data_IF_939004807127
#
_entry.id   IF_939004807127
#
_cell.length_a   1.000
_cell.length_b   1.000
_cell.length_c   1.000
_cell.angle_alpha   90.00
_cell.angle_beta   90.00
_cell.angle_gamma   90.00
#
_symmetry.space_group_name_H-M   'P 1'
#
loop_
_entity.id
_entity.type
_entity.pdbx_description
1 polymer ?
#
# COMPACT_ATOMS: atom_id res chain seq x y z
N UNK A 1 -19.85 12.01 -0.06
CA UNK A 1 -19.54 10.38 -0.96
C UNK A 1 -18.91 9.56 -0.13
N UNK A 2 -19.01 7.87 -0.38
CA UNK A 2 -18.15 7.31 0.71
C UNK A 2 -16.67 7.41 0.36
N UNK A 3 -15.99 7.56 1.12
CA UNK A 3 -14.45 7.57 1.36
C UNK A 3 -13.92 6.28 0.65
N UNK A 4 -12.84 6.87 -0.13
CA UNK A 4 -12.24 5.39 -1.05
C UNK A 4 -10.87 5.29 -1.03
N UNK A 5 -10.32 4.06 -0.25
CA UNK A 5 -8.94 3.31 -0.49
C UNK A 5 -8.90 3.25 -1.39
N UNK A 6 -7.80 3.31 -2.11
CA UNK A 6 -6.59 2.40 -2.94
C UNK A 6 -5.80 1.98 -2.18
N UNK A 7 -5.78 0.84 -1.97
CA UNK A 7 -4.84 0.15 -2.03
C UNK A 7 -3.74 -1.20 -3.00
N UNK A 8 -2.37 -0.67 -2.93
CA UNK A 8 -1.49 -1.13 -3.68
C UNK A 8 -0.87 -2.05 -3.43
N UNK A 9 -1.02 -3.47 -3.70
CA UNK A 9 0.39 -4.73 -3.42
C UNK A 9 0.98 -4.70 -4.34
N UNK A 10 2.26 -6.02 -4.56
CA UNK A 10 2.92 -6.60 -5.45
C UNK A 10 4.17 -6.51 -4.83
N UNK A 11 5.39 -7.49 -5.50
CA UNK A 11 6.59 -7.76 -5.24
C UNK A 11 7.16 -6.56 -5.01
N UNK A 12 8.17 -6.42 -4.07
CA UNK A 12 9.99 -5.54 -3.97
C UNK A 12 10.37 -5.02 -5.42
N UNK A 13 10.19 -3.91 -5.86
CA UNK A 13 10.58 -3.46 -7.00
C UNK A 13 9.77 -3.13 -8.05
N UNK A 14 8.21 -3.74 -7.61
CA UNK A 14 7.28 -3.89 -8.62
C UNK A 14 6.59 -2.17 -8.76
N UNK A 15 6.93 -1.49 -8.29
CA UNK A 15 6.62 0.65 -8.66
C UNK A 15 5.30 0.74 -7.87
N UNK A 16 5.22 -0.30 -6.89
CA UNK A 16 3.45 0.28 -6.08
C UNK A 16 4.03 2.11 -5.37
N UNK A 17 4.87 2.17 -4.65
CA UNK A 17 5.25 3.47 -4.65
C UNK A 17 5.25 4.71 -5.44
N UNK A 18 5.91 4.29 -6.69
CA UNK A 18 5.77 5.15 -7.58
C UNK A 18 4.90 5.03 -8.14
N UNK A 19 3.63 4.41 -8.46
CA UNK A 19 1.89 4.86 -8.68
C UNK A 19 1.31 5.12 -7.63
N UNK A 20 1.75 5.20 -6.50
CA UNK A 20 1.25 5.84 -4.93
C UNK A 20 1.49 7.33 -5.23
N UNK A 21 2.69 7.38 -5.68
CA UNK A 21 3.33 8.45 -5.78
C UNK A 21 2.60 9.64 -6.41
N UNK A 22 2.79 9.06 -8.44
CA UNK A 22 1.77 9.54 -9.50
C UNK A 22 0.16 10.00 -8.89
N UNK A 23 -0.37 9.13 -8.30
CA UNK A 23 -1.64 9.76 -8.01
C UNK A 23 -1.51 10.50 -6.85
N UNK A 24 -1.08 10.55 -6.04
CA UNK A 24 -1.15 11.81 -5.14
C UNK A 24 -0.61 12.89 -5.71
N UNK A 25 0.82 12.94 -6.49
CA UNK A 25 1.10 14.29 -7.00
C UNK A 25 0.12 14.61 -8.61
N UNK A 26 -0.22 14.20 -8.74
CA UNK A 26 -0.84 14.41 -10.03
C UNK A 26 -2.06 13.88 -10.39
N UNK A 27 -3.20 13.50 -9.10
CA UNK A 27 -4.27 12.57 -9.56
C UNK A 27 -5.52 13.08 -8.44
N UNK A 28 -4.65 13.98 -7.49
CA UNK A 28 -5.32 14.70 -6.26
C UNK A 28 -5.36 13.58 -4.89
N UNK A 29 -4.92 12.03 -4.97
CA UNK A 29 -5.22 11.82 -3.98
C UNK A 29 -4.29 11.70 -2.94
N UNK A 30 -4.45 11.35 -1.68
CA UNK A 30 -4.21 11.96 -0.44
C UNK A 30 -3.09 10.32 0.02
N UNK A 31 -2.36 10.71 0.19
CA UNK A 31 -1.18 9.17 0.65
C UNK A 31 -1.18 9.27 2.32
N UNK A 32 -1.86 7.55 2.54
CA UNK A 32 -1.78 7.40 3.98
C UNK A 32 0.08 7.59 4.79
N UNK A 33 -0.11 8.01 5.66
CA UNK A 33 1.25 7.82 6.45
C UNK A 33 1.23 6.77 7.54
N UNK A 34 1.86 5.89 7.03
CA UNK A 34 1.87 4.60 7.75
C UNK A 34 2.76 4.60 9.13
N UNK A 35 2.40 4.48 10.16
CA UNK A 35 3.13 4.08 11.33
C UNK A 35 4.37 3.26 11.75
N UNK A 36 5.14 3.46 12.16
CA UNK A 36 6.12 2.32 12.18
C UNK A 36 7.28 2.26 13.80
N UNK A 37 7.42 1.21 14.17
CA UNK A 37 8.62 1.01 15.23
C UNK A 37 10.16 1.19 14.85
N UNK A 38 10.52 1.09 13.87
CA UNK A 38 11.74 1.36 12.98
C UNK A 38 12.02 2.93 13.63
N UNK A 39 13.44 2.89 14.18
CA UNK A 39 14.14 3.57 14.13
C UNK A 39 13.55 4.63 12.70
N UNK A 40 13.53 6.46 12.55
CA UNK A 40 13.92 6.71 11.58
C UNK A 40 15.21 7.03 10.56
N UNK A 41 15.60 6.76 9.21
CA UNK A 41 16.63 6.74 8.67
C UNK A 41 16.89 8.42 8.66
N UNK A 42 18.25 8.50 8.40
CA UNK A 42 19.03 9.88 7.72
C UNK A 42 17.66 10.45 7.02
N UNK A 43 17.22 11.98 6.74
CA UNK A 43 16.58 12.05 6.32
C UNK A 43 14.82 12.00 6.25
N UNK A 44 14.52 11.02 7.14
CA UNK A 44 13.39 10.91 7.33
C UNK A 44 12.50 11.67 8.32
N UNK A 45 11.13 11.84 8.06
CA UNK A 45 10.90 13.11 8.55
C UNK A 45 9.15 12.23 9.23
N UNK A 46 9.06 12.56 10.66
CA UNK A 46 8.18 11.92 11.44
C UNK A 46 6.87 12.72 11.14
N UNK A 47 6.24 11.45 10.49
CA UNK A 47 4.59 12.40 10.51
C UNK A 47 4.56 12.75 8.59
N UNK A 48 5.61 12.28 8.17
CA UNK A 48 6.07 12.61 6.41
C UNK A 48 6.10 11.71 5.95
N UNK A 49 7.02 10.67 6.48
CA UNK A 49 7.15 9.16 5.79
C UNK A 49 7.10 8.35 6.52
N UNK A 50 6.93 8.44 7.62
CA UNK A 50 6.13 7.52 9.01
C UNK A 50 5.94 8.42 9.85
N UNK A 51 4.48 7.26 10.81
CA UNK A 51 4.68 8.09 12.32
C UNK A 51 5.54 7.11 12.79
N UNK A 52 6.98 7.37 13.72
CA UNK A 52 7.47 6.92 14.49
C UNK A 52 7.15 6.75 15.53
N UNK A 53 7.16 5.39 15.98
CA UNK A 53 6.46 5.53 17.25
C UNK A 53 7.25 4.43 18.22
N UNK A 54 7.53 4.25 19.56
CA UNK A 54 8.23 3.38 20.43
C UNK A 54 7.09 1.78 19.80
N UNK A 55 7.83 0.75 20.67
CA UNK A 55 6.83 -0.36 20.51
C UNK A 55 6.06 -0.83 20.99
N UNK A 56 6.13 -0.05 22.57
CA UNK A 56 4.67 -0.26 23.50
C UNK A 56 3.68 0.49 23.03
N UNK A 57 3.59 1.75 22.25
CA UNK A 57 2.64 2.35 22.29
C UNK A 57 2.39 1.81 20.88
N UNK A 58 2.64 1.09 20.16
CA UNK A 58 2.55 0.10 18.89
C UNK A 58 1.36 -0.75 19.06
N UNK A 59 1.77 -1.62 20.60
CA UNK A 59 1.15 -2.77 20.59
C UNK A 59 0.16 -2.40 21.61
N UNK A 60 -0.03 -0.84 22.06
CA UNK A 60 -0.96 -0.51 23.20
C UNK A 60 -2.35 -0.60 21.53
N UNK A 61 -1.83 0.57 21.09
CA UNK A 61 -2.61 0.74 19.51
C UNK A 61 -3.20 -0.07 18.92
N UNK A 62 -2.92 -1.81 18.88
CA UNK A 62 -3.00 -2.56 18.42
C UNK A 62 -4.02 -3.29 19.64
N UNK A 63 -3.72 -3.27 20.28
CA UNK A 63 -4.58 -3.56 21.61
C UNK A 63 -6.31 -3.04 21.72
N UNK A 64 -6.15 -1.79 21.80
CA UNK A 64 -7.31 -1.17 21.68
C UNK A 64 -7.65 -1.00 20.37
N UNK A 65 -7.12 -2.16 19.15
CA UNK A 65 -7.98 -2.11 18.36
C UNK A 65 -7.71 -1.04 17.33
N UNK A 66 -7.10 -0.08 17.70
CA UNK A 66 -6.95 1.11 16.84
C UNK A 66 -5.83 1.10 15.44
N UNK A 67 -5.77 -0.15 15.10
CA UNK A 67 -4.60 -0.16 13.48
C UNK A 67 -6.21 -0.68 12.78
N UNK A 68 -6.28 -0.36 11.79
CA UNK A 68 -6.42 -0.92 9.90
C UNK A 68 -5.86 -1.76 9.66
N UNK A 69 -4.71 -1.95 9.40
CA UNK A 69 -3.87 -3.18 9.28
C UNK A 69 -2.63 -3.45 9.50
N UNK A 70 -1.79 -4.52 10.34
CA UNK A 70 -0.33 -4.26 10.45
C UNK A 70 0.46 -5.40 9.93
N UNK A 71 1.75 -5.67 9.76
CA UNK A 71 2.87 -6.36 9.28
C UNK A 71 3.90 -6.50 10.83
N UNK A 72 4.39 -7.34 10.45
CA UNK A 72 5.93 -7.80 11.40
C UNK A 72 7.15 -8.17 10.34
N UNK A 73 7.80 -6.86 10.06
CA UNK A 73 9.14 -7.11 9.02
C UNK A 73 10.55 -6.85 9.76
N UNK A 74 11.15 -7.85 9.48
CA UNK A 74 12.95 -7.55 10.18
C UNK A 74 12.77 -6.83 11.27
N UNK A 75 12.04 -7.26 12.36
CA UNK A 75 12.14 -6.72 13.58
C UNK A 75 11.39 -5.63 14.42
N UNK A 76 10.82 -5.37 13.18
CA UNK A 76 9.83 -4.07 13.34
C UNK A 76 8.84 -3.86 13.01
N UNK A 77 7.30 -3.41 13.94
CA UNK A 77 6.02 -3.52 13.00
C UNK A 77 5.77 -2.11 12.23
N UNK A 78 4.83 -2.49 11.64
CA UNK A 78 4.13 -1.29 10.57
C UNK A 78 2.63 -1.72 10.72
N UNK A 79 2.14 -0.16 10.27
CA UNK A 79 0.80 -0.47 10.32
C UNK A 79 0.07 1.28 10.00
N UNK A 80 -1.13 0.84 9.73
CA UNK A 80 -2.11 2.19 9.49
C UNK A 80 -3.07 2.34 11.02
N UNK A 81 -2.73 3.37 11.10
CA UNK A 81 -3.73 3.94 12.27
C UNK A 81 -5.29 4.53 12.04
N UNK A 82 -6.24 4.06 12.92
CA UNK A 82 -7.50 3.98 12.11
C UNK A 82 -7.81 5.64 12.05
N UNK A 83 -6.89 6.64 13.29
CA UNK A 83 -7.33 7.86 12.94
C UNK A 83 -6.85 8.64 11.69
N UNK A 84 -5.97 7.82 10.67
CA UNK A 84 -5.47 8.42 9.47
C UNK A 84 -5.98 8.72 8.53
N UNK A 85 -6.62 7.32 8.12
CA UNK A 85 -7.98 7.32 7.01
C UNK A 85 -8.71 8.13 7.44
N UNK A 86 -9.35 8.03 8.67
CA UNK A 86 -10.49 9.12 9.21
C UNK A 86 -10.45 10.73 9.17
N UNK A 87 -8.97 10.69 9.30
CA UNK A 87 -8.61 12.20 9.02
C UNK A 87 -8.51 12.54 7.76
N UNK A 88 -7.77 11.76 6.58
CA UNK A 88 -7.70 12.11 5.63
C UNK A 88 -9.55 11.95 4.89
N UNK A 89 -10.08 11.14 5.14
CA UNK A 89 -11.65 11.31 4.68
C UNK A 89 -12.53 12.62 4.20
N UNK A 90 -11.81 13.26 5.61
CA UNK A 90 -12.61 14.60 5.79
C UNK A 90 -12.53 15.71 4.42
N UNK A 91 -11.20 15.69 3.33
CA UNK A 91 -11.04 16.51 2.52
C UNK A 91 -12.02 16.19 1.30
N UNK A 92 -12.76 14.31 1.04
CA UNK A 92 -13.20 14.38 0.57
C UNK A 92 -12.39 13.78 -0.98
N UNK A 93 -11.04 13.23 -0.75
CA UNK A 93 -10.16 12.93 -1.82
C UNK A 93 -9.79 11.36 -1.75
N UNK A 94 -9.90 10.85 -2.42
CA UNK A 94 -9.34 9.81 -2.65
C UNK A 94 -8.34 9.30 -1.79
N UNK A 95 -8.05 8.06 -1.35
CA UNK A 95 -6.74 7.71 -0.40
C UNK A 95 -6.00 6.53 -0.97
N UNK A 96 -4.35 6.92 -1.24
CA UNK A 96 -3.97 6.21 -1.63
C UNK A 96 -2.98 4.67 -0.83
N UNK A 97 -2.71 3.77 -0.34
CA UNK A 97 -1.99 2.85 0.82
C UNK A 97 -1.11 1.61 0.06
N UNK A 98 -0.14 2.10 -0.08
CA UNK A 98 0.69 0.62 0.06
C UNK A 98 1.21 -0.39 1.06
N UNK A 99 0.53 -1.15 0.53
CA UNK A 99 0.47 -2.28 1.70
C UNK A 99 0.75 -3.92 1.15
N UNK A 100 1.30 -4.69 2.27
CA UNK A 100 1.48 -5.97 1.75
C UNK A 100 0.17 -6.64 0.92
N UNK A 101 0.06 -8.14 0.49
CA UNK A 101 -1.43 -8.79 0.43
C UNK A 101 -2.36 -8.91 1.83
N UNK A 102 -1.98 -9.27 2.86
CA UNK A 102 -2.48 -9.29 3.88
C UNK A 102 -2.76 -8.41 4.43
N UNK A 103 -2.18 -6.67 4.44
CA UNK A 103 -2.23 -5.32 4.43
C UNK A 103 -3.22 -5.53 3.94
N UNK A 104 -3.40 -5.60 2.11
CA UNK A 104 -5.18 -5.48 1.70
C UNK A 104 -6.34 -6.09 2.28
N UNK A 105 -6.31 -7.49 2.71
CA UNK A 105 -7.47 -7.74 3.21
C UNK A 105 -7.68 -7.22 4.36
N UNK A 106 -6.85 -6.71 5.58
CA UNK A 106 -6.91 -5.97 6.45
C UNK A 106 -8.10 -4.53 6.24
N UNK A 107 -6.94 -4.06 5.12
CA UNK A 107 -8.18 -2.65 4.48
C UNK A 107 -9.67 -2.93 3.94
N UNK A 108 -9.73 -3.93 3.25
CA UNK A 108 -10.73 -4.40 2.41
C UNK A 108 -12.19 -4.58 3.68
N UNK A 109 -11.31 -5.17 4.86
CA UNK A 109 -12.13 -5.69 5.98
C UNK A 109 -12.67 -4.37 6.56
N UNK A 110 -11.73 -3.26 7.38
CA UNK A 110 -11.75 -1.63 7.72
C UNK A 110 -12.77 -1.39 6.54
N UNK A 111 -12.86 -1.14 5.26
CA UNK A 111 -13.92 -0.61 4.51
C UNK A 111 -14.91 -0.39 4.17
N UNK A 112 -15.45 -2.26 4.52
CA UNK A 112 -16.32 -2.71 4.42
C UNK A 112 -16.74 -2.96 5.78
N UNK A 113 -16.42 -2.75 7.17
CA UNK A 113 -17.20 -2.25 8.04
C UNK A 113 -17.26 -1.13 8.65
N UNK A 114 -16.74 0.03 7.58
CA UNK A 114 -17.18 1.29 7.66
C UNK A 114 -17.67 1.94 6.79
N UNK A 115 -18.59 1.16 5.77
CA UNK A 115 -19.24 1.69 4.77
C UNK A 115 -18.26 2.80 3.57
N UNK A 116 -17.08 2.41 3.84
CA UNK A 116 -16.03 2.86 2.54
C UNK A 116 -15.96 2.02 1.16
N UNK A 117 -15.90 2.80 0.34
CA UNK A 117 -14.83 2.09 -1.00
C UNK A 117 -13.55 1.29 -0.93
N UNK A 118 -13.16 0.18 -0.74
CA UNK A 118 -11.78 -0.12 -1.17
C UNK A 118 -11.60 -0.89 -2.99
N UNK A 119 -10.51 -0.10 -3.46
CA UNK A 119 -10.17 -0.83 -4.72
C UNK A 119 -8.75 -1.12 -4.49
N UNK A 120 -8.63 -2.29 -4.45
CA UNK A 120 -7.66 -3.26 -5.00
C UNK A 120 -6.47 -3.56 -5.79
N UNK A 121 -5.57 -3.22 -5.67
CA UNK A 121 -4.16 -2.92 -6.64
C UNK A 121 -3.03 -3.96 -6.92
N UNK A 122 -3.21 -4.93 -7.62
CA UNK A 122 -2.01 -5.51 -7.38
C UNK A 122 -0.79 -5.41 -9.12
N UNK A 123 0.35 -4.68 -8.38
CA UNK A 123 1.17 -4.31 -9.72
C UNK A 123 2.44 -5.16 -9.52
N UNK A 124 2.59 -6.01 -10.61
CA UNK A 124 3.90 -6.80 -10.90
C UNK A 124 4.83 -6.73 -11.53
N UNK A 125 5.96 -6.96 -12.13
CA UNK A 125 6.87 -6.72 -13.49
C UNK A 125 8.08 -8.34 -13.40
N UNK A 126 8.28 -8.80 -14.60
CA UNK A 126 8.92 -10.00 -15.08
C UNK A 126 9.84 -9.61 -13.82
N UNK A 127 10.55 -11.12 -13.31
CA UNK A 127 11.45 -11.41 -12.23
C UNK A 127 12.99 -10.48 -12.39
N UNK A 128 13.23 -10.71 -13.82
CA UNK A 128 14.13 -9.81 -14.17
C UNK A 128 13.98 -8.25 -13.87
N UNK A 129 12.99 -8.07 -14.10
CA UNK A 129 12.61 -6.30 -13.81
C UNK A 129 12.85 -5.81 -12.75
N UNK A 130 12.65 -6.44 -11.99
CA UNK A 130 12.44 -6.92 -10.56
C UNK A 130 14.23 -6.77 -9.78
N UNK A 131 14.47 -7.39 -10.38
CA UNK A 131 15.67 -7.70 -9.96
C UNK A 131 17.23 -6.96 -9.85
N UNK A 132 16.65 -6.18 -11.05
CA UNK A 132 17.49 -5.11 -11.82
C UNK A 132 17.18 -4.19 -11.33
N UNK A 133 15.97 -3.50 -11.39
CA UNK A 133 15.64 -2.62 -10.38
C UNK A 133 16.07 -2.20 -9.32
N UNK A 134 16.02 -3.92 -8.06
CA UNK A 134 16.85 -3.55 -6.30
C UNK A 134 18.31 -3.70 -7.04
N UNK A 135 19.35 -4.25 -7.78
CA UNK A 135 20.13 -4.15 -8.37
C UNK A 135 20.61 -2.74 -8.33
N UNK A 136 19.80 -1.90 -9.02
CA UNK A 136 20.09 -0.37 -9.50
C UNK A 136 19.95 0.37 -8.17
N UNK A 137 19.00 0.03 -7.65
CA UNK A 137 18.74 0.76 -6.13
C UNK A 137 20.14 0.77 -5.41
N UNK A 138 20.25 -0.70 -4.99
CA UNK A 138 20.97 -0.87 -3.96
C UNK A 138 22.93 0.36 -4.70
N UNK A 139 22.92 -0.07 -6.33
CA UNK A 139 24.01 0.90 -5.99
C UNK A 139 24.01 2.47 -5.66
N UNK A 140 22.83 3.04 -6.36
CA UNK A 140 22.10 4.36 -5.76
C UNK A 140 22.97 4.31 -4.71
N UNK A 141 22.23 3.40 -3.47
CA UNK A 141 22.42 3.63 -1.85
C UNK A 141 23.81 3.18 -1.67
N UNK A 142 24.58 2.66 -2.44
CA UNK A 142 26.32 2.41 -2.25
C UNK A 142 26.98 3.52 -2.50
N UNK A 143 27.03 4.24 -3.60
CA UNK A 143 27.20 5.35 -4.20
C UNK A 143 26.97 6.58 -3.17
N UNK A 144 25.85 6.73 -2.38
CA UNK A 144 25.47 7.89 -1.78
C UNK A 144 26.88 7.54 -0.18
N UNK A 145 27.14 6.48 -0.11
CA UNK A 145 27.44 6.05 1.15
C UNK A 145 29.32 7.01 1.15
N UNK A 146 29.48 7.83 1.89
CA UNK A 146 31.12 9.10 1.70
C UNK A 146 31.81 7.91 2.43
N UNK A 147 33.19 7.83 1.63
CA UNK A 147 34.37 6.60 2.04
C UNK A 147 34.72 7.43 3.60
N UNK A 148 34.81 8.43 3.79
CA UNK A 148 35.43 9.10 5.03
C UNK A 148 34.59 8.79 5.99
N UNK A 149 33.11 8.66 5.90
CA UNK A 149 32.35 7.66 7.26
C UNK A 149 33.08 6.73 7.89
N UNK A 150 33.09 7.04 9.39
CA UNK A 150 33.72 6.10 10.50
C UNK A 150 32.99 4.57 9.87
N UNK A 151 31.89 4.82 9.94
CA UNK A 151 31.31 3.68 10.01
C UNK A 151 30.64 3.28 8.57
N UNK A 152 31.81 3.61 7.38
CA UNK A 152 31.57 3.28 6.02
C UNK A 152 31.66 1.44 5.57
N UNK A 153 32.54 0.83 6.24
CA UNK A 153 32.25 -0.93 5.90
C UNK A 153 30.88 -1.34 6.60
N UNK A 154 30.48 -0.71 7.79
CA UNK A 154 29.29 -0.94 8.32
C UNK A 154 27.91 -0.95 7.32
N UNK A 155 27.75 0.63 7.18
CA UNK A 155 27.00 1.02 5.81
C UNK A 155 26.68 0.00 4.72
N UNK A 156 27.94 0.00 4.08
CA UNK A 156 28.15 -1.04 2.99
C UNK A 156 27.40 -2.07 3.26
N UNK A 157 28.27 -2.91 4.00
CA UNK A 157 27.55 -4.19 4.55
C UNK A 157 25.89 -4.37 4.60
N UNK A 158 25.55 -3.32 5.99
CA UNK A 158 24.27 -3.09 5.99
C UNK A 158 23.11 -2.92 4.65
N UNK A 159 23.54 -2.03 3.94
CA UNK A 159 23.49 -1.88 2.84
C UNK A 159 23.36 -3.01 1.34
N UNK A 160 23.59 -3.65 1.09
CA UNK A 160 24.30 -4.90 0.33
C UNK A 160 23.62 -6.05 1.50
N UNK A 161 23.50 -6.63 2.32
CA UNK A 161 22.52 -8.23 2.93
C UNK A 161 21.08 -7.30 3.26
N UNK A 162 20.41 -6.18 3.29
CA UNK A 162 19.35 -5.85 3.18
C UNK A 162 18.75 -6.10 1.65
N UNK A 163 19.76 -5.10 0.32
CA UNK A 163 18.92 -5.61 -0.94
C UNK A 163 18.80 -7.38 -1.12
N UNK A 164 20.51 -7.97 -0.82
CA UNK A 164 20.55 -9.39 -0.91
C UNK A 164 19.33 -10.07 -0.45
N UNK A 165 19.23 -9.85 0.33
CA UNK A 165 17.81 -10.56 1.75
C UNK A 165 16.12 -10.11 0.64
N UNK A 166 16.46 -8.80 0.18
CA UNK A 166 15.10 -8.77 -0.48
C UNK A 166 14.75 -9.55 -2.01
N UNK A 167 15.96 -9.54 -2.54
CA UNK A 167 16.08 -10.26 -3.79
C UNK A 167 16.01 -12.32 -3.49
N UNK A 168 16.58 -12.26 -2.55
CA UNK A 168 16.35 -13.85 -1.99
C UNK A 168 14.78 -13.87 -1.39
N UNK A 169 13.99 -12.92 -0.80
CA UNK A 169 12.83 -13.27 -0.40
C UNK A 169 11.74 -13.09 -1.43
N UNK A 170 12.11 -11.94 -2.64
CA UNK A 170 11.07 -12.66 -3.88
C UNK A 170 11.11 -13.92 -4.45
N UNK A 171 12.38 -14.51 -4.26
CA UNK A 171 12.28 -15.64 -5.23
C UNK A 171 11.89 -16.48 -4.73
N UNK A 172 11.86 -16.60 -2.84
CA UNK A 172 11.68 -17.49 -2.38
C UNK A 172 9.83 -17.67 -1.83
N UNK A 173 9.50 -16.26 -1.27
CA UNK A 173 8.53 -16.26 -0.67
C UNK A 173 7.25 -15.32 -2.02
N UNK A 174 7.60 -14.27 -2.14
CA UNK A 174 6.87 -13.24 -2.97
C UNK A 174 5.99 -13.80 -3.78
N UNK A 175 7.22 -14.61 -4.95
CA UNK A 175 6.47 -15.09 -5.94
C UNK A 175 5.63 -16.27 -6.16
N UNK A 176 5.40 -17.34 -4.83
CA UNK A 176 4.69 -17.82 -4.86
C UNK A 176 3.25 -17.82 -4.31
N UNK A 177 3.71 -16.32 -3.30
CA UNK A 177 2.57 -16.36 -1.93
C UNK A 177 1.74 -14.96 -2.20
N UNK A 178 2.38 -14.73 -3.12
CA UNK A 178 1.74 -13.04 -3.40
C UNK A 178 1.81 -13.21 -5.09
N UNK A 179 1.98 -13.22 -6.10
CA UNK A 179 2.01 -13.14 -7.03
C UNK A 179 1.45 -14.18 -8.01
N UNK A 180 0.98 -15.75 -7.48
CA UNK A 180 0.61 -16.76 -8.05
C UNK A 180 -0.73 -16.12 -7.50
N UNK A 181 -1.09 -16.35 -6.30
CA UNK A 181 -2.50 -15.98 -5.95
C UNK A 181 -3.13 -14.66 -6.31
N UNK A 182 -2.33 -13.80 -6.67
CA UNK A 182 -2.99 -12.45 -7.52
C UNK A 182 -3.34 -12.41 -9.00
N UNK A 183 -2.95 -13.44 -9.55
CA UNK A 183 -3.82 -14.27 -10.64
C UNK A 183 -4.70 -15.08 -10.92
N UNK A 184 -4.78 -15.44 -9.35
CA UNK A 184 -5.68 -16.50 -9.43
C UNK A 184 -7.18 -15.94 -9.68
N UNK A 185 -8.14 -16.86 -9.40
CA UNK A 185 -9.64 -16.84 -9.55
C UNK A 185 -9.99 -16.15 -8.24
N UNK A 186 -9.37 -16.63 -7.13
CA UNK A 186 -10.19 -16.51 -5.81
C UNK A 186 -9.18 -15.11 -5.53
N UNK A 187 -8.41 -14.48 -6.67
CA UNK A 187 -7.91 -13.11 -6.11
C UNK A 187 -8.72 -11.98 -5.36
N UNK A 188 -7.70 -11.74 -4.24
CA UNK A 188 -8.50 -9.91 -3.86
C UNK A 188 -8.24 -9.05 -4.13
N UNK A 189 -7.56 -8.77 -5.54
CA UNK A 189 -7.49 -7.51 -5.99
C UNK A 189 -8.33 -7.42 -7.41
N UNK A 190 -9.01 -6.34 -7.31
CA UNK A 190 -10.09 -5.63 -8.49
C UNK A 190 -9.12 -5.25 -9.71
N UNK A 191 -7.84 -4.81 -9.78
CA UNK A 191 -6.98 -4.98 -10.98
C UNK A 191 -5.90 -5.54 -10.42
N UNK A 192 -4.93 -6.26 -11.68
CA UNK A 192 -3.72 -6.62 -11.61
C UNK A 192 -3.17 -6.06 -12.98
N UNK A 193 -1.70 -5.67 -12.99
CA UNK A 193 -0.65 -5.48 -13.90
C UNK A 193 0.05 -6.15 -13.95
N UNK A 194 0.64 -6.54 -15.01
CA UNK A 194 1.59 -7.51 -15.24
C UNK A 194 2.73 -6.73 -15.19
N UNK A 195 3.00 -5.22 -15.57
CA UNK A 195 4.02 -4.55 -15.63
C UNK A 195 3.42 -2.82 -15.62
N UNK A 196 4.42 -2.27 -14.80
CA UNK A 196 4.12 -0.75 -14.16
C UNK A 196 5.59 0.03 -14.95
N UNK A 197 5.42 0.85 -15.60
CA UNK A 197 6.71 1.77 -15.98
C UNK A 197 5.65 3.34 -16.65
N UNK A 198 6.82 3.84 -17.29
CA UNK A 198 6.44 5.35 -17.70
C UNK A 198 5.44 5.10 -18.96
N UNK A 199 6.09 3.86 -19.48
CA UNK A 199 4.99 3.75 -20.95
C UNK A 199 3.84 3.76 -20.87
N UNK A 200 3.38 2.75 -19.85
CA UNK A 200 1.80 2.44 -19.62
C UNK A 200 1.07 3.29 -18.42
N UNK A 201 1.58 4.23 -18.24
CA UNK A 201 1.55 5.26 -16.42
C UNK A 201 -0.24 5.61 -16.97
N UNK A 202 -0.41 5.99 -18.01
CA UNK A 202 -1.63 7.06 -18.39
C UNK A 202 -2.64 5.60 -18.42
N UNK A 203 -2.66 4.75 -19.47
CA UNK A 203 -3.39 3.44 -18.89
C UNK A 203 -3.56 2.64 -17.61
N UNK A 204 -2.76 2.47 -17.16
CA UNK A 204 -2.70 2.51 -15.51
C UNK A 204 -3.99 3.17 -15.00
N UNK A 205 -3.39 4.46 -14.76
CA UNK A 205 -3.86 5.90 -13.83
C UNK A 205 -5.30 5.89 -14.69
N UNK A 206 -6.01 5.80 -15.76
CA UNK A 206 -6.80 5.43 -16.48
C UNK A 206 -8.23 4.18 -15.71
N UNK A 207 -7.44 3.33 -15.78
CA UNK A 207 -8.28 1.65 -15.28
C UNK A 207 -8.40 2.11 -13.86
N UNK A 208 -7.56 2.62 -13.10
CA UNK A 208 -7.90 2.93 -11.73
C UNK A 208 -9.31 4.01 -11.54
N UNK A 209 -9.22 4.97 -11.86
CA UNK A 209 -9.71 5.51 -12.01
C UNK A 209 -11.25 5.19 -12.62
N UNK A 210 -11.10 4.41 -13.68
CA UNK A 210 -12.31 3.48 -14.32
C UNK A 210 -13.03 2.69 -13.22
N UNK A 211 -11.92 2.05 -12.29
CA UNK A 211 -12.79 0.96 -11.18
C UNK A 211 -13.14 1.66 -9.89
N UNK A 212 -12.65 2.48 -9.64
CA UNK A 212 -13.39 3.88 -8.74
C UNK A 212 -14.99 4.28 -9.16
N UNK A 213 -15.00 4.79 -10.52
CA UNK A 213 -16.04 5.43 -10.71
C UNK A 213 -16.93 4.05 -11.07
N UNK A 214 -16.72 2.56 -11.06
CA UNK A 214 -17.55 1.85 -11.43
C UNK A 214 -18.15 1.47 -10.02
N UNK A 215 -16.98 1.37 -8.86
CA UNK A 215 -17.65 0.81 -7.56
C UNK A 215 -18.20 1.93 -7.04
N UNK A 216 -18.44 3.67 -7.22
CA UNK A 216 -18.99 3.98 -6.98
C UNK A 216 -20.55 4.13 -7.26
N UNK A 217 -20.45 3.43 -8.71
CA UNK A 217 -22.08 3.75 -9.34
C UNK A 217 -22.51 2.18 -8.95
N UNK A 218 -22.14 1.40 -8.41
CA UNK A 218 -22.55 -0.16 -7.68
C UNK A 218 -23.00 0.61 -7.04
N UNK A 219 -22.40 1.09 -5.55
CA UNK A 219 -23.04 1.51 -4.48
C UNK A 219 -24.17 2.41 -4.38
N UNK A 220 -24.12 3.68 -5.53
CA UNK A 220 -25.37 4.07 -5.67
C UNK A 220 -26.41 3.52 -5.85
N UNK A 221 -26.50 2.79 -7.06
CA UNK A 221 -27.48 1.54 -7.02
C UNK A 221 -28.27 0.89 -6.05
N UNK A 222 -27.35 0.09 -5.27
CA UNK A 222 -27.59 -0.30 -4.33
C UNK A 222 -28.13 0.65 -3.29
N UNK A 223 -27.88 1.52 -2.77
CA UNK A 223 -28.49 2.64 -2.28
C UNK A 223 -29.95 2.79 -2.89
N UNK A 224 -30.28 2.94 -3.88
CA UNK A 224 -31.58 3.48 -4.64
C UNK A 224 -32.49 2.11 -4.38
N UNK A 225 -31.97 0.91 -4.95
CA UNK A 225 -32.73 0.09 -4.43
C UNK A 225 -33.43 -0.37 -3.48
N UNK A 226 -32.53 -0.17 -2.41
CA UNK A 226 -32.89 -0.35 -0.89
C UNK A 226 -33.55 0.50 -0.55
N UNK A 227 -33.75 1.70 -1.09
CA UNK A 227 -34.83 2.70 -0.88
C UNK A 227 -36.30 2.22 -1.23
N UNK A 228 -36.21 1.55 -2.60
CA UNK A 228 -37.52 0.96 -2.94
C UNK A 228 -38.19 0.45 -2.31
N UNK A 229 -37.17 -0.86 -1.86
CA UNK A 229 -37.89 -1.63 -1.09
C UNK A 229 -38.46 -1.53 0.28
N UNK A 230 -37.81 -0.11 1.16
CA UNK A 230 -38.08 0.05 2.35
C UNK A 230 -39.55 1.11 2.00
N UNK A 231 -40.03 1.33 0.75
CA UNK A 231 -41.05 2.61 0.48
C UNK A 231 -42.31 1.93 0.40
N UNK A 232 -42.07 0.25 -0.45
CA UNK A 232 -42.72 -0.63 -0.20
C UNK A 232 -43.47 -0.98 0.78
N UNK A 233 -42.72 -1.42 1.98
CA UNK A 233 -43.14 -2.37 3.13
C UNK A 233 -43.60 -0.87 4.25
N UNK A 234 -44.50 -0.29 3.60
CA UNK A 234 -45.49 0.66 4.73
C UNK A 234 -46.42 -0.45 5.32
N UNK A 235 -46.69 -0.73 6.31
CA UNK A 235 -47.78 -1.69 6.82
C UNK A 235 -49.31 -0.42 6.53
N UNK A 236 -50.46 -0.96 6.19
CA UNK A 236 -51.34 -0.75 6.18
C UNK A 236 -51.91 0.04 7.41
#
# INVERSE_FOLDING_TARGET
MKPIIVSVAGPSGAGKSYLANILKQNHSFQEIVSTTTRAPREGEINGVHYHFIDKDSFLKLEEEGGLVEKTYVNGNYYGVSKSEPLRLAKENLPIVLVAEPEGVKQVQKFCKDNDWINVSIFVNSPIEVLIDRLQSRMKQELENVKKDDPQYEQKIKKITDSNIGRMNHIKEFELKNWVEPAYSKDSIFDLVFDEFNKKNEVDVINKVKSEISRKQKLEDNIKKTSKVKKNRIKPF
#
